data_IF_471322352958
#
_entry.id   IF_471322352958
#
_cell.length_a   1.000
_cell.length_b   1.000
_cell.length_c   1.000
_cell.angle_alpha   90.00
_cell.angle_beta   90.00
_cell.angle_gamma   90.00
#
_symmetry.space_group_name_H-M   'P 1'
#
loop_
_entity.id
_entity.type
_entity.pdbx_description
1 polymer ?
#
# COMPACT_ATOMS: atom_id res chain seq x y z
N UNK A 1 5.28 44.25 8.19
CA UNK A 1 4.53 43.24 8.26
C UNK A 1 5.14 42.13 8.27
N UNK A 2 6.03 41.36 9.24
CA UNK A 2 6.69 40.51 9.26
C UNK A 2 5.83 38.88 9.09
N UNK A 3 6.19 38.29 7.84
CA UNK A 3 5.78 37.45 6.99
C UNK A 3 5.90 36.22 8.42
N UNK A 4 4.83 35.76 9.30
CA UNK A 4 4.71 34.59 10.10
C UNK A 4 5.09 33.42 8.62
N UNK A 5 6.21 32.52 9.87
CA UNK A 5 6.51 31.30 8.61
C UNK A 5 5.51 30.23 8.38
N UNK A 6 5.60 30.06 7.05
CA UNK A 6 4.83 28.83 6.70
C UNK A 6 5.11 28.08 6.96
N UNK A 7 4.83 27.20 7.95
CA UNK A 7 4.94 25.41 8.08
C UNK A 7 4.12 25.00 6.73
N UNK A 8 5.25 23.95 6.29
CA UNK A 8 4.83 23.38 5.19
C UNK A 8 5.38 21.73 5.35
N UNK A 9 5.93 21.74 5.99
CA UNK A 9 6.18 20.16 6.39
C UNK A 9 6.13 20.24 8.11
N UNK A 10 4.93 19.42 8.76
CA UNK A 10 5.10 19.21 10.06
C UNK A 10 5.28 17.36 10.54
N UNK A 11 6.50 17.18 11.05
CA UNK A 11 6.90 15.79 11.49
C UNK A 11 6.74 15.56 12.62
N UNK A 12 5.75 14.79 13.22
CA UNK A 12 5.16 14.23 14.50
C UNK A 12 6.07 12.95 14.14
N UNK A 13 7.27 12.95 15.47
CA UNK A 13 7.29 11.15 15.46
C UNK A 13 7.71 10.70 16.94
N UNK A 14 6.85 9.76 17.66
CA UNK A 14 7.18 9.43 18.94
C UNK A 14 8.85 8.73 18.76
N UNK A 15 9.94 9.30 19.94
CA UNK A 15 11.09 8.78 19.92
C UNK A 15 10.96 7.41 21.10
N UNK A 16 10.03 7.28 21.57
CA UNK A 16 10.29 6.05 22.70
C UNK A 16 9.47 5.00 21.65
N UNK A 17 10.25 3.78 21.64
CA UNK A 17 9.77 2.68 20.36
C UNK A 17 8.51 1.90 21.58
N UNK A 18 8.22 2.12 22.79
CA UNK A 18 7.69 1.70 23.48
C UNK A 18 6.24 1.58 23.56
N UNK A 19 5.83 3.59 23.34
CA UNK A 19 5.01 4.02 23.55
C UNK A 19 4.66 4.64 21.90
N UNK A 20 2.98 5.65 22.28
CA UNK A 20 2.04 5.88 21.22
C UNK A 20 1.29 7.23 21.63
N UNK A 21 2.42 8.53 21.31
CA UNK A 21 1.76 9.28 21.35
C UNK A 21 -0.20 9.53 21.12
N UNK A 22 -0.76 9.80 22.48
CA UNK A 22 -1.97 9.80 22.15
C UNK A 22 -2.38 11.22 21.80
N UNK A 23 -2.91 11.53 20.56
CA UNK A 23 -3.30 12.91 19.74
C UNK A 23 -4.89 12.79 20.72
N UNK A 24 -4.44 14.31 20.88
CA UNK A 24 -5.79 14.73 21.69
C UNK A 24 -6.71 16.06 20.59
N UNK A 25 -7.79 16.48 20.60
CA UNK A 25 -8.27 17.40 19.92
C UNK A 25 -7.90 18.85 20.33
N UNK A 26 -6.76 18.86 21.44
CA UNK A 26 -6.36 20.13 21.25
C UNK A 26 -5.05 20.02 20.44
N UNK A 27 -4.44 18.93 19.47
CA UNK A 27 -3.52 18.84 18.48
C UNK A 27 -3.62 19.44 16.97
N UNK A 28 -5.04 19.83 17.14
CA UNK A 28 -5.70 20.21 15.81
C UNK A 28 -5.21 21.00 15.14
N UNK A 29 -5.22 22.37 16.11
CA UNK A 29 -4.47 23.72 15.48
C UNK A 29 -3.02 23.58 15.24
N UNK A 30 -1.89 22.49 15.24
CA UNK A 30 -1.01 21.71 14.60
C UNK A 30 -1.11 21.75 13.25
N UNK A 31 -2.12 20.88 12.95
CA UNK A 31 -2.24 19.89 11.74
C UNK A 31 -3.12 20.92 11.16
N UNK A 32 -3.89 22.22 11.36
CA UNK A 32 -4.80 22.62 10.27
C UNK A 32 -4.07 24.00 9.76
N UNK A 33 -2.72 23.94 9.86
CA UNK A 33 -1.99 25.00 8.70
C UNK A 33 -2.24 25.08 7.65
N UNK A 34 -2.72 26.26 7.03
CA UNK A 34 -3.45 26.32 5.49
C UNK A 34 -1.98 25.87 4.50
N UNK A 35 -0.51 26.38 4.89
CA UNK A 35 0.46 26.28 3.79
C UNK A 35 0.92 24.25 4.50
N UNK A 36 0.46 23.60 5.09
CA UNK A 36 0.69 22.78 4.87
C UNK A 36 0.88 21.75 4.11
N UNK A 37 1.95 21.26 3.40
CA UNK A 37 1.83 19.98 2.23
C UNK A 37 2.87 18.55 2.07
N UNK A 38 3.02 18.84 3.87
CA UNK A 38 3.91 17.42 4.28
C UNK A 38 3.33 17.61 5.55
N UNK A 39 2.66 16.09 5.92
CA UNK A 39 2.49 15.33 7.10
C UNK A 39 3.01 14.22 7.56
N UNK A 40 3.44 14.07 8.45
CA UNK A 40 4.24 12.92 8.60
C UNK A 40 3.86 12.40 10.67
N UNK A 41 3.09 11.41 10.37
CA UNK A 41 2.35 11.23 12.02
C UNK A 41 2.90 9.64 12.37
N UNK A 42 4.12 9.47 13.19
CA UNK A 42 4.67 8.45 13.85
C UNK A 42 4.71 7.85 14.84
N UNK A 43 3.90 6.60 15.17
CA UNK A 43 3.19 5.65 16.53
C UNK A 43 2.43 7.39 17.16
N UNK A 44 1.75 7.59 16.63
CA UNK A 44 0.50 7.92 17.12
C UNK A 44 -1.06 7.39 17.06
N UNK A 45 -1.36 7.58 18.35
CA UNK A 45 -3.11 7.42 18.61
C UNK A 45 -4.06 8.60 17.90
N UNK A 46 -4.81 8.30 17.40
CA UNK A 46 -5.77 9.35 16.38
C UNK A 46 -7.12 9.52 16.75
N UNK A 47 -8.14 8.07 17.11
CA UNK A 47 -9.07 7.82 17.62
C UNK A 47 -9.98 9.17 17.83
N UNK A 48 -8.78 9.90 18.60
CA UNK A 48 -10.22 11.17 19.32
C UNK A 48 -10.31 11.87 17.73
N UNK A 49 -9.81 12.07 16.43
CA UNK A 49 -10.24 12.94 15.10
C UNK A 49 -11.76 12.23 14.83
N UNK A 50 -11.70 10.84 15.18
CA UNK A 50 -13.39 9.95 14.29
C UNK A 50 -14.47 10.27 15.22
N UNK A 51 -14.63 11.35 16.61
CA UNK A 51 -15.30 12.13 16.71
C UNK A 51 -16.77 12.48 15.65
N UNK A 52 -17.75 12.68 15.81
CA UNK A 52 -18.60 13.61 14.44
C UNK A 52 -18.42 14.72 14.86
N UNK A 53 -18.43 15.51 16.01
CA UNK A 53 -18.17 17.26 16.01
C UNK A 53 -17.08 17.71 15.81
N UNK A 54 -15.65 16.39 15.04
CA UNK A 54 -14.48 16.85 14.35
C UNK A 54 -14.78 17.15 13.08
N UNK A 55 -14.30 18.17 12.48
CA UNK A 55 -14.96 18.39 10.84
C UNK A 55 -13.26 18.02 10.34
N UNK A 56 -13.68 17.97 9.27
CA UNK A 56 -12.48 16.99 8.11
C UNK A 56 -11.36 18.70 8.21
N UNK A 57 -10.08 17.70 8.26
CA UNK A 57 -8.96 18.77 8.44
C UNK A 57 -8.93 19.54 6.95
N UNK A 58 -8.06 20.74 7.32
CA UNK A 58 -7.76 21.65 5.95
C UNK A 58 -7.09 21.11 5.11
N UNK A 59 -6.57 19.93 4.58
CA UNK A 59 -5.53 19.61 3.94
C UNK A 59 -5.88 19.85 2.11
N UNK A 60 -6.46 20.56 1.87
CA UNK A 60 -6.51 21.03 0.45
C UNK A 60 -5.21 20.95 -0.35
N UNK A 61 -4.39 21.48 0.37
CA UNK A 61 -3.00 21.96 -0.59
C UNK A 61 -1.94 20.60 0.07
N UNK A 62 -2.35 19.44 1.10
CA UNK A 62 -1.36 17.95 1.68
C UNK A 62 -0.94 17.31 0.04
N UNK A 63 0.35 17.50 -0.25
CA UNK A 63 1.05 16.21 -1.28
C UNK A 63 1.57 15.33 -0.91
N UNK A 64 1.87 15.39 0.50
CA UNK A 64 2.71 14.20 1.38
C UNK A 64 2.10 13.54 2.77
N UNK A 65 1.37 12.43 2.51
CA UNK A 65 0.88 12.06 3.89
C UNK A 65 1.76 10.84 4.39
N UNK A 66 2.45 10.57 5.41
CA UNK A 66 2.95 9.83 6.25
C UNK A 66 2.24 9.46 7.54
N UNK A 67 1.38 8.12 8.24
CA UNK A 67 0.39 7.63 8.93
C UNK A 67 1.17 6.61 9.47
N UNK A 68 1.52 6.49 10.35
CA UNK A 68 1.92 5.74 10.88
C UNK A 68 1.25 5.12 12.85
N UNK A 69 -0.12 4.39 12.49
CA UNK A 69 -1.32 4.60 13.34
C UNK A 69 -2.04 3.10 13.71
N UNK A 70 -1.80 2.89 15.08
CA UNK A 70 -2.36 1.46 15.72
C UNK A 70 -3.92 1.78 15.95
N UNK A 71 -4.21 2.98 16.01
CA UNK A 71 -6.39 3.01 15.93
C UNK A 71 -6.40 3.96 14.98
N UNK A 72 -7.31 3.29 14.20
CA UNK A 72 -7.78 3.86 13.22
C UNK A 72 -9.05 3.16 12.55
N UNK A 73 -10.59 3.91 12.24
CA UNK A 73 -11.44 4.10 11.39
C UNK A 73 -11.79 4.37 10.35
N UNK A 74 -12.87 4.16 9.53
CA UNK A 74 -13.02 4.73 8.56
C UNK A 74 -13.18 6.04 8.50
N UNK A 75 -14.09 6.70 9.92
CA UNK A 75 -14.43 7.80 10.33
C UNK A 75 -13.49 9.02 10.90
N UNK A 76 -12.07 8.10 10.93
CA UNK A 76 -10.68 8.85 11.46
C UNK A 76 -10.03 9.31 10.17
N UNK A 77 -9.64 8.30 9.31
CA UNK A 77 -8.91 8.65 8.11
C UNK A 77 -9.40 9.53 7.03
N UNK A 78 -11.33 9.56 6.92
CA UNK A 78 -12.24 10.34 6.36
C UNK A 78 -11.74 11.76 7.01
N UNK A 79 -11.54 12.18 7.87
CA UNK A 79 -11.11 13.28 8.83
C UNK A 79 -9.78 14.05 8.10
N UNK A 80 -8.92 13.34 7.63
CA UNK A 80 -7.89 13.66 6.83
C UNK A 80 -7.68 13.40 5.53
N UNK A 81 -8.53 12.79 5.14
CA UNK A 81 -8.21 12.22 3.84
C UNK A 81 -9.40 13.40 3.17
N UNK A 82 -10.78 13.64 3.26
CA UNK A 82 -11.67 13.99 2.78
C UNK A 82 -11.71 14.97 2.18
N UNK A 83 -10.33 16.25 2.98
CA UNK A 83 -10.47 17.61 1.61
C UNK A 83 -8.75 17.38 0.88
N UNK A 84 -8.26 16.23 0.87
CA UNK A 84 -6.41 16.30 0.32
C UNK A 84 -6.64 16.06 -1.15
N UNK A 85 -7.15 16.77 -1.79
CA UNK A 85 -7.38 16.88 -3.27
C UNK A 85 -6.04 16.76 -3.90
N UNK A 86 -4.73 17.40 -3.11
CA UNK A 86 -3.51 17.43 -4.02
C UNK A 86 -2.76 16.34 -3.68
N UNK A 87 -3.21 15.37 -3.02
CA UNK A 87 -2.78 14.17 -2.39
C UNK A 87 -2.14 13.33 -3.37
N UNK A 88 -0.64 13.79 -3.58
CA UNK A 88 0.52 12.84 -4.29
C UNK A 88 1.04 11.62 -3.68
N UNK A 89 1.52 11.58 -2.40
CA UNK A 89 1.78 10.18 -1.76
C UNK A 89 1.29 10.30 -1.08
N UNK A 90 0.69 8.74 -0.50
CA UNK A 90 0.15 8.17 0.83
C UNK A 90 0.89 7.01 0.99
N UNK A 91 1.83 7.03 2.32
CA UNK A 91 2.05 6.30 3.29
C UNK A 91 1.30 5.88 4.34
N UNK A 92 0.11 4.62 4.57
CA UNK A 92 0.33 4.28 5.61
C UNK A 92 0.46 3.07 6.03
N UNK A 93 0.54 2.88 7.23
CA UNK A 93 1.63 1.61 7.85
C UNK A 93 0.54 1.72 9.34
N UNK A 94 0.38 0.42 9.58
CA UNK A 94 -0.75 -0.31 10.76
C UNK A 94 0.36 -0.91 11.24
N UNK A 95 1.13 -0.52 12.97
CA UNK A 95 2.22 -1.66 13.76
C UNK A 95 1.34 -3.26 14.24
N UNK A 96 2.68 -3.99 14.64
CA UNK A 96 2.68 -5.28 14.56
C UNK A 96 1.89 -5.60 16.12
N UNK A 97 1.53 -4.28 16.97
CA UNK A 97 0.96 -4.84 18.49
C UNK A 97 -0.27 -4.69 18.62
N UNK A 98 -1.02 -4.85 17.41
CA UNK A 98 -2.87 -4.76 17.08
C UNK A 98 -3.25 -5.99 16.73
N UNK A 99 -4.10 -6.77 17.57
CA UNK A 99 -5.32 -7.93 17.89
C UNK A 99 -6.07 -7.05 16.26
N UNK A 100 -6.30 -6.68 15.13
CA UNK A 100 -7.06 -6.98 13.99
C UNK A 100 -8.36 -7.61 13.86
N UNK A 101 -9.22 -6.79 15.01
CA UNK A 101 -10.59 -7.85 14.96
C UNK A 101 -11.63 -7.46 13.79
N UNK A 102 -11.09 -6.38 13.19
CA UNK A 102 -12.23 -5.93 12.28
C UNK A 102 -11.10 -5.64 10.55
N UNK A 103 -12.35 -6.22 9.26
CA UNK A 103 -11.33 -5.72 8.33
C UNK A 103 -10.94 -4.12 7.76
N UNK A 104 -9.71 -3.92 7.45
CA UNK A 104 -9.24 -3.13 7.15
C UNK A 104 -10.22 -1.98 6.54
N UNK A 105 -10.61 -0.64 6.58
CA UNK A 105 -11.35 0.57 5.82
C UNK A 105 -10.83 0.14 3.91
N UNK A 106 -11.71 0.78 3.44
CA UNK A 106 -11.78 0.60 1.96
C UNK A 106 -11.10 1.78 1.26
N UNK A 107 -9.52 1.32 1.51
CA UNK A 107 -8.52 3.06 0.81
C UNK A 107 -9.00 3.44 -0.57
N UNK A 108 -9.55 2.80 -1.09
CA UNK A 108 -9.89 2.65 -2.83
C UNK A 108 -11.24 4.16 -2.79
N UNK A 109 -12.11 3.81 -1.33
CA UNK A 109 -13.43 4.62 -1.19
C UNK A 109 -12.57 6.32 -0.50
N UNK A 110 -11.75 6.36 0.59
CA UNK A 110 -11.50 7.09 1.09
C UNK A 110 -10.46 8.42 0.42
N UNK A 111 -9.81 7.59 -0.91
CA UNK A 111 -8.64 8.12 -1.92
C UNK A 111 -9.61 8.68 -3.09
N UNK A 112 -10.80 8.65 -3.42
CA UNK A 112 -12.04 9.23 -4.03
C UNK A 112 -11.42 10.61 -4.18
N UNK A 113 -11.37 11.62 -3.14
CA UNK A 113 -10.85 13.39 -3.33
C UNK A 113 -9.81 13.11 -3.58
N UNK A 114 -8.29 12.41 -4.00
CA UNK A 114 -7.02 12.41 -4.12
C UNK A 114 -7.21 11.38 -5.79
N UNK A 115 -8.23 10.92 -6.41
CA UNK A 115 -8.15 10.15 -7.49
C UNK A 115 -7.30 10.42 -8.57
N UNK A 116 -7.31 11.74 -9.01
CA UNK A 116 -6.77 12.48 -10.32
C UNK A 116 -5.27 13.08 -9.59
N UNK A 117 -4.91 12.96 -8.28
CA UNK A 117 -3.30 13.53 -7.87
C UNK A 117 -2.38 12.50 -7.66
N UNK A 118 -3.07 11.42 -7.16
CA UNK A 118 -2.33 10.42 -6.31
C UNK A 118 -1.15 9.82 -6.97
N UNK A 119 -0.54 9.82 -6.97
CA UNK A 119 0.88 8.69 -7.81
C UNK A 119 1.42 7.75 -6.89
N UNK A 120 1.76 7.74 -5.55
CA UNK A 120 2.05 6.42 -4.75
C UNK A 120 1.31 6.57 -3.30
N UNK A 121 0.77 4.83 -3.18
CA UNK A 121 0.10 4.90 -2.13
C UNK A 121 1.17 3.35 -2.05
N UNK A 122 1.66 3.29 -0.98
CA UNK A 122 2.00 2.51 0.20
C UNK A 122 1.08 2.11 1.48
N UNK A 123 0.08 0.97 1.51
CA UNK A 123 -0.39 0.32 2.43
C UNK A 123 0.28 -0.76 3.05
N UNK A 124 0.30 -0.58 4.63
CA UNK A 124 0.93 -1.79 5.30
C UNK A 124 0.03 -2.11 6.14
N UNK A 125 0.13 -3.22 6.56
CA UNK A 125 0.00 -3.99 7.83
C UNK A 125 0.60 -5.26 8.36
N UNK A 126 1.83 -4.79 9.24
CA UNK A 126 2.45 -5.59 10.33
C UNK A 126 1.36 -6.35 10.75
N UNK A 127 0.87 -6.68 10.68
CA UNK A 127 -0.53 -7.90 12.03
C UNK A 127 0.38 -9.08 12.20
N UNK A 128 0.18 -9.27 13.60
CA UNK A 128 0.69 -11.09 13.77
C UNK A 128 -0.07 -11.90 13.57
N UNK A 129 -1.79 -11.57 13.74
CA UNK A 129 -2.79 -12.61 13.36
C UNK A 129 -3.27 -12.07 11.85
N UNK A 130 -3.47 -13.18 11.11
CA UNK A 130 -3.88 -13.24 9.55
C UNK A 130 -5.23 -11.85 9.99
N UNK A 131 -5.03 -10.81 8.86
CA UNK A 131 -5.88 -9.81 8.57
C UNK A 131 -7.04 -10.62 7.66
N UNK A 132 -8.12 -11.11 8.34
CA UNK A 132 -8.98 -11.55 7.88
C UNK A 132 -9.56 -10.37 6.80
N UNK A 133 -9.33 -10.18 5.28
CA UNK A 133 -9.62 -9.45 4.33
C UNK A 133 -10.93 -10.31 3.47
N UNK A 134 -12.10 -9.99 4.15
CA UNK A 134 -12.77 -10.61 3.80
C UNK A 134 -14.08 -9.74 2.45
N UNK A 135 -13.54 -8.60 2.75
CA UNK A 135 -13.62 -7.21 1.73
C UNK A 135 -13.67 -7.71 0.13
N UNK A 136 -14.22 -7.33 -0.91
CA UNK A 136 -14.19 -7.45 -1.91
C UNK A 136 -12.59 -7.19 -2.86
N UNK A 137 -11.87 -6.85 -1.84
CA UNK A 137 -10.94 -5.93 -2.88
C UNK A 137 -10.92 -4.34 -2.66
N UNK A 138 -9.76 -3.46 -2.87
CA UNK A 138 -9.85 -2.48 -3.35
C UNK A 138 -9.69 -2.07 -4.85
N UNK A 139 -10.66 -1.18 -5.40
CA UNK A 139 -10.79 -0.87 -6.76
C UNK A 139 -9.76 0.23 -6.95
N UNK A 140 -8.33 0.43 -7.42
CA UNK A 140 -7.76 1.32 -8.23
C UNK A 140 -7.49 1.45 -9.48
N UNK A 141 -8.36 0.97 -9.89
CA UNK A 141 -7.92 0.63 -11.59
C UNK A 141 -8.35 2.22 -12.34
N UNK A 142 -9.47 3.15 -11.56
CA UNK A 142 -9.74 4.41 -12.14
C UNK A 142 -8.80 5.31 -11.23
N UNK A 143 -7.67 5.00 -10.70
CA UNK A 143 -6.60 6.24 -9.82
C UNK A 143 -5.68 6.23 -11.31
N UNK A 144 -5.61 6.92 -12.09
CA UNK A 144 -5.34 7.26 -13.75
C UNK A 144 -4.09 8.12 -13.20
N UNK A 145 -3.49 8.32 -12.27
CA UNK A 145 -2.71 8.71 -11.58
C UNK A 145 -1.16 8.40 -10.95
N UNK A 146 -1.92 7.11 -10.40
CA UNK A 146 -1.01 6.37 -9.05
C UNK A 146 0.04 5.30 -10.57
N UNK A 147 1.06 5.49 -10.06
CA UNK A 147 2.02 4.99 -10.78
C UNK A 147 3.08 3.79 -9.93
N UNK A 148 2.89 3.72 -8.44
CA UNK A 148 3.37 3.71 -7.92
C UNK A 148 2.27 2.73 -6.71
N UNK A 149 2.41 1.17 -6.60
CA UNK A 149 1.35 0.79 -5.67
C UNK A 149 1.52 -0.43 -4.76
N UNK A 150 2.32 -0.24 -3.15
CA UNK A 150 2.51 -1.23 -2.05
C UNK A 150 1.36 -1.51 -1.49
N UNK A 151 1.15 -2.61 -1.67
CA UNK A 151 0.21 -3.52 -0.91
C UNK A 151 -0.13 -4.93 -0.42
N UNK A 152 -0.82 -5.42 0.85
CA UNK A 152 -0.78 -7.04 0.51
C UNK A 152 -1.56 -7.07 -0.30
N UNK A 153 -1.42 -8.30 -1.39
CA UNK A 153 -2.10 -9.14 -2.29
C UNK A 153 -3.88 -9.13 -2.05
N UNK A 154 -4.24 -9.49 -0.22
CA UNK A 154 -5.47 -9.74 -0.13
C UNK A 154 -5.98 -8.85 0.27
N UNK A 155 -5.63 -7.58 0.65
CA UNK A 155 -6.15 -6.33 0.69
C UNK A 155 -6.69 -5.60 -0.52
N UNK A 156 -6.01 -6.07 -1.73
CA UNK A 156 -5.69 -5.56 -2.99
C UNK A 156 -7.00 -6.35 -3.95
N UNK A 157 -7.14 -7.71 -3.68
CA UNK A 157 -7.96 -8.58 -4.66
C UNK A 157 -8.64 -9.06 -3.53
N UNK A 158 -9.24 -8.70 -1.99
CA UNK A 158 -9.74 -9.77 -1.68
C UNK A 158 -9.35 -11.04 -1.00
N UNK A 159 -10.66 -12.22 -1.04
CA UNK A 159 -10.15 -13.66 -0.75
C UNK A 159 -10.08 -14.15 -2.21
N UNK A 160 -8.98 -14.44 -2.56
CA UNK A 160 -8.75 -15.01 -3.71
C UNK A 160 -7.91 -16.25 -3.68
N UNK A 161 -9.31 -17.78 -3.03
CA UNK A 161 -8.41 -18.91 -2.69
C UNK A 161 -7.82 -19.91 -3.58
N UNK A 162 -7.18 -20.61 -3.73
CA UNK A 162 -6.74 -21.27 -5.32
C UNK A 162 -7.91 -22.38 -5.59
N UNK A 163 -9.14 -22.47 -4.66
CA UNK A 163 -9.94 -23.84 -4.84
C UNK A 163 -11.34 -22.59 -5.88
N UNK A 164 -10.89 -20.98 -5.81
CA UNK A 164 -12.30 -20.64 -6.94
C UNK A 164 -11.53 -20.22 -8.60
N UNK A 165 -12.70 -20.70 -9.41
CA UNK A 165 -12.78 -20.26 -10.54
C UNK A 165 -12.56 -18.70 -11.12
N UNK A 166 -11.43 -18.49 -10.64
CA UNK A 166 -11.59 -16.76 -10.82
C UNK A 166 -10.99 -16.32 -12.30
N UNK A 167 -11.61 -15.07 -12.62
CA UNK A 167 -11.42 -14.50 -13.96
C UNK A 167 -10.32 -13.19 -13.74
N UNK A 168 -9.03 -14.09 -13.39
CA UNK A 168 -7.61 -13.03 -13.17
C UNK A 168 -7.64 -11.85 -13.70
N UNK A 169 -8.06 -12.05 -14.92
CA UNK A 169 -8.06 -10.91 -16.33
C UNK A 169 -8.84 -9.57 -15.65
N UNK A 170 -10.07 -10.33 -15.34
CA UNK A 170 -10.89 -8.90 -14.92
C UNK A 170 -10.61 -8.27 -13.43
N UNK A 171 -10.25 -9.86 -12.58
CA UNK A 171 -9.79 -8.86 -11.32
C UNK A 171 -8.83 -7.80 -11.56
N UNK A 172 -7.44 -7.87 -12.49
CA UNK A 172 -6.67 -6.98 -12.50
C UNK A 172 -7.09 -5.69 -12.93
N UNK A 173 -8.11 -5.91 -14.20
CA UNK A 173 -8.27 -4.51 -14.69
C UNK A 173 -9.62 -4.08 -13.61
N UNK A 174 -10.38 -4.61 -12.63
CA UNK A 174 -10.60 -3.65 -11.99
C UNK A 174 -9.38 -3.34 -10.50
N UNK A 175 -9.03 -3.51 -10.44
CA UNK A 175 -8.21 -3.10 -9.12
C UNK A 175 -6.94 -2.60 -9.30
N UNK A 176 -6.40 -2.55 -10.76
CA UNK A 176 -4.63 -1.87 -11.07
C UNK A 176 -5.00 -1.30 -11.99
N UNK A 177 -4.92 0.31 -11.85
CA UNK A 177 -4.70 1.30 -12.89
C UNK A 177 -3.91 0.82 -13.95
N UNK A 178 -4.14 1.64 -15.25
CA UNK A 178 -2.96 1.37 -16.61
C UNK A 178 -1.94 1.59 -16.22
N UNK A 179 -2.17 3.04 -15.71
CA UNK A 179 -0.50 4.04 -15.67
C UNK A 179 0.24 3.25 -14.24
N UNK A 180 -0.42 1.87 -13.73
CA UNK A 180 0.47 1.52 -12.73
C UNK A 180 2.24 1.24 -13.44
N UNK A 181 3.54 1.56 -12.97
CA UNK A 181 4.56 1.47 -13.09
C UNK A 181 5.17 0.73 -12.33
N UNK A 182 5.01 0.48 -10.71
CA UNK A 182 5.40 -0.62 -10.26
C UNK A 182 4.09 -1.22 -9.24
N UNK A 183 4.42 -2.87 -8.93
CA UNK A 183 3.28 -2.66 -8.16
C UNK A 183 4.22 -3.69 -6.99
N UNK A 184 4.02 -3.51 -6.07
CA UNK A 184 4.80 -4.55 -4.77
C UNK A 184 3.42 -5.00 -3.91
N UNK A 185 3.61 -6.52 -3.95
CA UNK A 185 3.02 -7.32 -3.37
C UNK A 185 3.59 -7.46 -1.89
N UNK A 186 3.11 -7.52 -0.79
CA UNK A 186 3.85 -7.25 0.15
C UNK A 186 3.18 -8.57 0.47
N UNK A 187 3.74 -9.34 1.23
CA UNK A 187 3.53 -10.62 2.16
C UNK A 187 3.21 -11.37 1.54
N UNK A 188 3.78 -11.81 0.42
CA UNK A 188 3.49 -12.80 -0.18
C UNK A 188 3.55 -14.23 0.83
N UNK A 189 2.88 -15.08 0.49
CA UNK A 189 2.87 -16.45 1.66
C UNK A 189 3.41 -17.63 0.89
N UNK A 190 4.25 -18.05 1.15
CA UNK A 190 5.06 -19.39 0.87
C UNK A 190 4.83 -20.34 0.27
N UNK A 191 4.75 -21.29 -0.20
CA UNK A 191 4.29 -22.47 -0.06
C UNK A 191 5.44 -23.82 -0.53
N UNK A 192 6.01 -25.01 0.76
CA UNK A 192 6.99 -25.50 0.41
C UNK A 192 6.60 -26.79 -0.78
N UNK A 193 7.94 -26.74 -2.10
CA UNK A 193 7.77 -28.21 -3.10
C UNK A 193 7.66 -29.10 -2.49
N UNK A 194 6.27 -29.87 -2.13
CA UNK A 194 6.18 -31.62 -2.41
C UNK A 194 7.29 -32.55 -3.11
N UNK A 195 7.76 -32.07 -4.51
CA UNK A 195 8.16 -32.42 -5.17
C UNK A 195 9.19 -33.26 -4.69
N UNK A 196 9.63 -34.42 -5.07
CA UNK A 196 10.22 -35.72 -4.52
C UNK A 196 11.97 -34.46 -5.00
N UNK A 197 12.32 -34.30 -4.00
CA UNK A 197 13.82 -33.60 -4.07
C UNK A 197 14.68 -34.65 -3.65
N UNK A 198 16.22 -34.85 -4.63
CA UNK A 198 16.96 -35.55 -3.87
C UNK A 198 17.52 -35.31 -2.23
N UNK A 199 17.60 -36.48 -2.05
CA UNK A 199 17.45 -37.02 -0.74
C UNK A 199 18.99 -35.54 0.31
N UNK A 200 19.23 -34.58 -0.47
CA UNK A 200 20.17 -33.77 0.08
C UNK A 200 20.11 -32.40 -0.61
N UNK A 201 18.80 -32.30 -1.26
CA UNK A 201 18.28 -30.52 -1.88
C UNK A 201 17.03 -30.27 -0.41
N UNK A 202 17.55 -29.17 0.49
CA UNK A 202 16.40 -28.89 0.86
C UNK A 202 15.42 -28.18 0.32
N UNK A 203 13.93 -28.29 0.64
CA UNK A 203 12.69 -27.95 0.08
C UNK A 203 13.01 -26.17 -0.53
N UNK A 204 12.59 -26.37 -1.66
CA UNK A 204 12.48 -24.37 -2.10
C UNK A 204 11.29 -23.96 -2.06
N UNK A 205 11.10 -22.85 -1.03
CA UNK A 205 9.74 -21.81 -1.02
C UNK A 205 9.63 -21.53 -2.28
N UNK A 206 8.36 -22.00 -2.93
CA UNK A 206 7.59 -21.79 -4.32
C UNK A 206 6.64 -20.65 -4.10
N UNK A 207 5.87 -20.03 -4.83
CA UNK A 207 4.70 -18.62 -4.66
C UNK A 207 3.48 -20.09 -5.33
N UNK A 208 2.42 -19.38 -4.19
CA UNK A 208 1.12 -20.57 -4.04
C UNK A 208 0.87 -20.21 -5.43
N UNK A 209 0.27 -21.22 -6.24
CA UNK A 209 -0.70 -21.38 -7.60
C UNK A 209 -1.40 -20.20 -7.59
N UNK A 210 -2.24 -19.18 -6.70
CA UNK A 210 -2.63 -17.91 -7.06
C UNK A 210 -2.08 -17.16 -7.52
N UNK A 211 -0.99 -16.98 -6.45
CA UNK A 211 0.20 -15.85 -6.78
C UNK A 211 0.94 -15.53 -7.82
N UNK A 212 1.36 -17.28 -8.71
CA UNK A 212 2.12 -17.45 -9.49
C UNK A 212 0.54 -17.19 -10.57
N UNK A 213 -0.55 -17.30 -10.72
CA UNK A 213 -1.43 -17.33 -11.85
C UNK A 213 -1.87 -15.60 -11.50
N UNK A 214 -1.94 -15.05 -10.96
CA UNK A 214 -1.82 -13.11 -10.72
C UNK A 214 -0.81 -12.66 -11.50
N UNK A 215 0.67 -13.05 -10.94
CA UNK A 215 1.86 -12.33 -12.06
C UNK A 215 1.84 -12.99 -13.25
N UNK A 216 1.51 -14.47 -13.80
CA UNK A 216 1.48 -14.94 -14.94
C UNK A 216 0.64 -14.04 -15.90
N UNK A 217 -0.72 -13.75 -15.12
CA UNK A 217 -2.01 -13.21 -15.87
C UNK A 217 -1.66 -11.25 -16.31
N UNK A 218 -0.75 -11.19 -15.11
CA UNK A 218 -0.32 -9.98 -15.48
C UNK A 218 0.72 -9.80 -16.95
N UNK A 219 1.14 -10.92 -16.65
CA UNK A 219 2.35 -10.34 -17.46
C UNK A 219 2.23 -11.41 -19.13
N UNK A 220 1.39 -12.04 -19.35
CA UNK A 220 0.52 -12.64 -20.29
C UNK A 220 -0.69 -11.26 -20.76
N UNK A 221 -0.71 -10.30 -20.09
CA UNK A 221 -1.95 -9.56 -20.58
C UNK A 221 -1.62 -8.13 -20.55
N UNK A 222 0.06 -7.17 -20.72
CA UNK A 222 0.62 -6.15 -20.72
C UNK A 222 0.04 -5.59 -21.49
N UNK A 223 -0.70 -5.37 -22.82
CA UNK A 223 -1.46 -4.29 -23.11
C UNK A 223 -2.78 -3.81 -22.47
N UNK A 224 -3.07 -4.33 -21.31
CA UNK A 224 -4.28 -3.95 -20.71
C UNK A 224 -3.14 -2.71 -19.60
N UNK A 225 -1.65 -3.55 -18.91
CA UNK A 225 -0.94 -2.40 -18.37
C UNK A 225 0.42 -2.11 -18.83
N UNK A 226 0.37 -1.04 -19.66
CA UNK A 226 1.48 -0.54 -20.65
C UNK A 226 2.55 -0.20 -19.73
N UNK A 227 2.26 0.53 -18.63
CA UNK A 227 2.85 1.27 -18.16
C UNK A 227 4.16 0.66 -16.98
N UNK A 228 3.65 -0.85 -17.08
CA UNK A 228 4.33 -1.45 -15.97
C UNK A 228 5.94 -1.94 -16.43
N UNK A 229 6.63 -1.68 -15.19
CA UNK A 229 7.81 -1.72 -15.28
C UNK A 229 8.95 -2.83 -14.47
N UNK A 230 7.73 -2.78 -12.93
CA UNK A 230 8.24 -3.52 -11.84
C UNK A 230 7.42 -4.02 -11.18
N UNK A 231 7.57 -5.19 -10.83
CA UNK A 231 6.57 -5.70 -10.39
C UNK A 231 7.53 -6.96 -9.19
N UNK A 232 7.46 -6.61 -7.97
CA UNK A 232 8.41 -6.71 -6.71
C UNK A 232 7.51 -7.37 -5.45
N UNK A 233 8.04 -8.16 -4.41
CA UNK A 233 7.48 -8.54 -3.75
C UNK A 233 8.41 -8.94 -2.73
N UNK A 234 7.35 -8.76 -0.70
CA UNK A 234 8.07 -9.49 -0.16
C UNK A 234 7.61 -10.74 0.51
N UNK A 235 8.58 -11.79 1.07
CA UNK A 235 8.11 -12.99 1.87
C UNK A 235 9.29 -12.98 3.30
N UNK A 236 8.78 -13.86 3.71
CA UNK A 236 9.06 -14.21 5.25
C UNK A 236 10.19 -15.22 5.23
N UNK A 237 10.21 -16.33 4.09
CA UNK A 237 11.06 -16.96 3.78
C UNK A 237 12.00 -17.27 2.69
N UNK A 238 11.44 -15.75 1.91
CA UNK A 238 12.27 -15.62 0.57
C UNK A 238 11.82 -16.43 -0.38
N UNK A 239 10.77 -16.20 -1.55
CA UNK A 239 10.15 -16.79 -2.39
C UNK A 239 11.07 -16.45 -3.56
N UNK A 240 11.56 -16.41 -4.25
CA UNK A 240 12.31 -16.25 -5.33
C UNK A 240 11.54 -16.42 -6.67
N UNK A 241 11.66 -15.65 -7.24
CA UNK A 241 10.80 -15.57 -8.70
C UNK A 241 10.93 -16.92 -9.60
N UNK A 242 10.19 -17.29 -9.73
CA UNK A 242 10.40 -18.69 -10.66
C UNK A 242 10.91 -18.24 -11.96
N UNK A 243 11.56 -19.03 -12.65
CA UNK A 243 12.30 -18.69 -14.03
C UNK A 243 11.86 -18.81 -14.77
N UNK A 244 10.69 -18.79 -15.10
CA UNK A 244 9.90 -19.34 -16.27
C UNK A 244 8.57 -17.70 -16.52
N UNK A 245 8.60 -16.89 -14.96
CA UNK A 245 8.01 -15.73 -15.11
C UNK A 245 9.49 -14.76 -15.25
N UNK A 246 10.49 -15.21 -14.61
CA UNK A 246 11.42 -14.16 -15.05
C UNK A 246 11.82 -13.77 -16.71
N UNK A 247 11.84 -15.18 -17.32
CA UNK A 247 12.05 -15.30 -18.61
C UNK A 247 10.28 -14.62 -19.12
N UNK A 248 9.63 -14.92 -18.75
CA UNK A 248 8.43 -14.09 -19.83
C UNK A 248 8.65 -12.55 -19.13
N UNK A 249 8.97 -11.69 -17.99
CA UNK A 249 9.10 -10.64 -17.65
C UNK A 249 10.49 -9.85 -18.65
N UNK A 250 11.50 -10.68 -18.67
CA UNK A 250 12.91 -10.44 -19.48
C UNK A 250 12.16 -9.87 -20.82
N UNK A 251 11.58 -10.65 -21.46
CA UNK A 251 10.81 -10.60 -22.95
C UNK A 251 10.11 -9.12 -22.90
N UNK A 252 9.63 -8.35 -22.34
CA UNK A 252 8.61 -8.00 -21.83
C UNK A 252 9.01 -6.49 -21.26
N UNK A 253 10.72 -6.49 -21.17
CA UNK A 253 11.22 -5.24 -19.97
C UNK A 253 10.65 -4.88 -19.25
N UNK A 254 10.30 -6.00 -17.86
CA UNK A 254 9.37 -5.69 -16.90
C UNK A 254 10.44 -6.45 -15.92
N UNK A 255 11.15 -5.91 -14.43
CA UNK A 255 11.45 -6.13 -13.93
C UNK A 255 10.89 -6.91 -12.75
N UNK A 256 11.06 -8.34 -12.24
CA UNK A 256 10.79 -8.91 -11.15
C UNK A 256 12.12 -9.04 -10.70
N UNK A 257 11.46 -9.02 -9.04
CA UNK A 257 12.17 -8.98 -7.93
C UNK A 257 11.98 -9.65 -6.65
N UNK A 258 12.64 -10.60 -5.92
CA UNK A 258 12.46 -10.55 -4.27
C UNK A 258 13.11 -9.64 -3.32
N UNK A 259 12.36 -8.90 -2.55
CA UNK A 259 13.25 -7.95 -2.29
C UNK A 259 12.86 -7.95 -0.35
N UNK A 260 14.00 -7.93 0.51
CA UNK A 260 13.92 -8.24 1.65
C UNK A 260 13.10 -7.46 2.20
N UNK A 261 12.88 -6.26 2.27
CA UNK A 261 11.62 -5.23 2.84
C UNK A 261 11.47 -3.52 1.85
N UNK A 262 10.60 -2.84 2.03
CA UNK A 262 9.73 -1.71 0.97
C UNK A 262 11.64 -0.82 1.19
N UNK A 263 12.41 -0.73 1.83
CA UNK A 263 13.20 -0.12 2.05
C UNK A 263 14.38 0.24 0.87
N UNK A 264 14.49 -1.20 0.21
CA UNK A 264 15.21 -1.79 -1.65
C UNK A 264 14.36 -0.76 -2.61
N UNK A 265 13.27 -0.83 -2.25
CA UNK A 265 12.44 0.36 -4.26
C UNK A 265 11.68 1.19 -2.92
N UNK A 266 12.61 2.16 -2.24
CA UNK A 266 11.85 3.51 -2.08
C UNK A 266 11.11 4.12 -3.31
N UNK A 267 9.92 4.32 -3.39
CA UNK A 267 9.01 5.34 -3.87
C UNK A 267 9.64 6.45 -4.03
N UNK A 268 9.96 6.78 -5.20
CA UNK A 268 10.37 8.43 -5.72
C UNK A 268 9.84 9.01 -6.94
N UNK A 269 9.37 10.22 -7.30
CA UNK A 269 8.94 10.65 -8.51
C UNK A 269 10.05 10.88 -9.56
N UNK A 270 11.58 10.84 -9.09
CA UNK A 270 12.06 10.58 -10.13
C UNK A 270 12.52 9.62 -10.54
N UNK A 271 12.69 8.67 -9.97
CA UNK A 271 13.17 7.08 -10.36
C UNK A 271 11.39 6.72 -11.02
N UNK A 272 10.35 6.92 -10.22
CA UNK A 272 9.06 6.45 -11.67
C UNK A 272 9.03 7.34 -12.98
N UNK A 273 9.72 8.19 -13.04
CA UNK A 273 9.83 9.37 -14.08
C UNK A 273 11.01 8.54 -15.13
N UNK A 274 12.03 8.12 -14.44
CA UNK A 274 13.06 7.20 -15.54
C UNK A 274 12.32 5.80 -15.74
N UNK A 275 11.65 5.30 -15.51
CA UNK A 275 10.86 4.18 -15.79
C UNK A 275 9.94 4.00 -17.05
#
# INVERSE_FOLDING_TARGET
>A
MVAKPKLKTFNFIQDNPRETYGMTLNDIPLLSHPSLTTLKLQKVRIREFGRPSVRPLPFENLDSFYLHAPDYSYEVLNKFLKNAKSLRHLEFHHPFDVSARSDPPDFSELLQPCKRSLQILELWWDCMETLCFNNPGMKFAEFTALQYLAIPPRALFGPYWYENDLDFLQMLKDHIPPSLKVLFLQDIYPCWSEEELAEDCDPEAILLPNDYKLIKTLLANKEFFPSLRYIAWTSEIGTLPPGDLEDMAAELGITIELVSNRLELPPGLKWLDSL
#
